data_IF_027052918340
#
_entry.id   IF_027052918340
#
_cell.length_a   1.000
_cell.length_b   1.000
_cell.length_c   1.000
_cell.angle_alpha   90.00
_cell.angle_beta   90.00
_cell.angle_gamma   90.00
#
_symmetry.space_group_name_H-M   'P 1'
#
loop_
_entity.id
_entity.type
_entity.pdbx_description
1 polymer ?
#
# COMPACT_ATOMS: atom_id res chain seq x y z
N UNK A 1 24.17 -1.19 33.16
CA UNK A 1 24.01 -0.36 31.89
C UNK A 1 23.51 -1.75 30.56
N UNK A 2 22.07 -1.65 30.77
CA UNK A 2 21.32 -2.37 29.35
C UNK A 2 21.69 -1.52 28.66
N UNK A 3 22.60 -1.76 27.64
CA UNK A 3 22.05 -1.09 26.21
C UNK A 3 21.03 -1.93 25.73
N UNK A 4 20.01 -1.22 25.09
CA UNK A 4 18.86 -1.74 24.56
C UNK A 4 19.19 -2.69 23.57
N UNK A 5 18.11 -4.11 23.54
CA UNK A 5 18.46 -4.78 22.46
C UNK A 5 18.56 -4.00 21.13
N UNK A 6 17.75 -3.18 20.42
CA UNK A 6 17.71 -2.71 19.16
C UNK A 6 19.01 -1.50 19.19
N UNK A 7 19.32 -1.38 19.99
CA UNK A 7 20.59 -0.74 19.61
C UNK A 7 21.94 -1.29 19.19
N UNK A 8 22.30 -2.68 19.83
CA UNK A 8 22.63 -4.15 19.31
C UNK A 8 22.84 -3.96 18.15
N UNK A 9 21.52 -4.52 17.20
CA UNK A 9 21.11 -4.89 16.17
C UNK A 9 21.36 -3.83 14.99
N UNK A 10 21.45 -2.53 15.52
CA UNK A 10 22.06 -1.25 14.67
C UNK A 10 23.39 -1.24 14.46
N UNK A 11 24.53 -1.96 15.88
CA UNK A 11 25.23 -1.96 15.23
C UNK A 11 25.93 -2.91 14.38
N UNK A 12 24.95 -4.34 14.16
CA UNK A 12 25.68 -5.37 13.30
C UNK A 12 25.02 -4.92 11.83
N UNK A 13 24.80 -4.18 11.26
CA UNK A 13 24.28 -3.87 9.99
C UNK A 13 25.17 -3.48 9.01
N UNK A 14 25.93 -2.88 9.49
CA UNK A 14 26.83 -2.12 7.96
C UNK A 14 28.29 -2.75 9.01
N UNK A 15 28.09 -3.51 9.30
CA UNK A 15 29.72 -3.84 9.81
C UNK A 15 29.83 -5.44 8.78
N UNK A 16 31.04 -5.93 8.10
CA UNK A 16 31.83 -6.59 7.17
C UNK A 16 31.22 -7.62 8.32
N UNK A 17 30.37 -9.06 7.82
CA UNK A 17 30.74 -9.90 8.69
C UNK A 17 31.57 -11.39 8.45
N UNK A 18 32.31 -11.55 9.30
CA UNK A 18 33.73 -12.17 9.69
C UNK A 18 33.02 -14.01 8.67
N UNK A 19 33.44 -14.36 7.75
CA UNK A 19 32.58 -16.01 6.98
C UNK A 19 33.87 -17.08 7.77
N UNK A 20 33.29 -17.59 8.36
CA UNK A 20 33.50 -19.42 9.02
C UNK A 20 33.60 -20.02 7.45
N UNK A 21 34.95 -20.31 7.33
CA UNK A 21 35.05 -20.86 5.78
C UNK A 21 34.31 -22.34 5.55
N UNK A 22 34.23 -22.89 7.05
CA UNK A 22 33.30 -24.24 6.98
C UNK A 22 33.27 -25.50 5.84
N UNK A 23 32.78 -25.80 5.20
CA UNK A 23 33.14 -26.67 4.47
C UNK A 23 34.33 -26.10 2.78
N UNK A 24 34.01 -24.91 3.04
CA UNK A 24 35.23 -24.04 1.51
C UNK A 24 36.19 -24.59 1.32
N UNK A 25 36.77 -25.57 -0.19
CA UNK A 25 37.53 -25.85 -0.35
C UNK A 25 38.20 -25.50 -1.61
N UNK A 26 39.36 -24.76 -1.48
CA UNK A 26 40.52 -24.86 -2.86
C UNK A 26 40.51 -26.01 -3.71
N UNK A 27 40.64 -25.90 -5.08
CA UNK A 27 40.66 -26.58 -6.01
C UNK A 27 42.08 -25.62 -6.75
N UNK A 28 42.34 -26.49 -7.80
CA UNK A 28 43.34 -26.29 -8.54
C UNK A 28 42.97 -24.95 -9.86
N UNK A 29 42.99 -23.91 -9.85
CA UNK A 29 42.71 -23.00 -10.96
C UNK A 29 43.75 -22.73 -11.96
N UNK A 30 43.31 -22.30 -12.70
CA UNK A 30 44.11 -21.94 -14.56
C UNK A 30 45.44 -21.58 -14.07
N UNK A 31 46.24 -21.25 -15.10
CA UNK A 31 47.71 -20.18 -14.91
C UNK A 31 48.32 -20.92 -14.15
N UNK A 32 48.55 -22.23 -13.84
CA UNK A 32 49.47 -22.86 -12.68
C UNK A 32 49.28 -22.64 -11.18
N UNK A 33 47.61 -22.22 -11.34
CA UNK A 33 47.38 -22.38 -9.60
C UNK A 33 46.87 -23.46 -8.97
N UNK A 34 48.03 -23.87 -8.14
CA UNK A 34 47.96 -25.04 -7.40
C UNK A 34 47.29 -24.78 -5.82
N UNK A 35 46.38 -25.67 -5.55
CA UNK A 35 45.63 -25.76 -4.24
C UNK A 35 46.43 -25.55 -2.79
N UNK A 36 47.45 -26.69 -3.52
CA UNK A 36 48.54 -27.04 -2.10
C UNK A 36 49.16 -25.90 -2.00
N UNK A 37 49.52 -24.78 -2.94
CA UNK A 37 50.22 -23.77 -2.60
C UNK A 37 49.50 -22.83 -1.63
N UNK A 38 48.62 -22.91 -1.26
CA UNK A 38 47.27 -21.92 -0.21
C UNK A 38 46.66 -22.23 0.71
N UNK A 39 46.26 -21.84 1.64
CA UNK A 39 45.32 -22.13 2.75
C UNK A 39 44.36 -20.53 2.94
N UNK A 40 43.45 -21.01 3.45
CA UNK A 40 42.16 -20.32 3.97
C UNK A 40 42.03 -20.43 5.09
N UNK A 41 43.03 -20.81 6.29
CA UNK A 41 43.46 -20.59 7.35
C UNK A 41 44.40 -19.54 7.77
N UNK A 42 43.84 -18.65 8.90
CA UNK A 42 44.72 -17.53 9.39
C UNK A 42 44.33 -16.13 8.05
N UNK A 43 43.70 -16.62 7.24
CA UNK A 43 43.07 -15.25 6.46
C UNK A 43 41.90 -14.29 7.07
N UNK A 44 41.56 -13.10 5.99
CA UNK A 44 40.92 -12.49 6.76
C UNK A 44 39.45 -12.74 5.67
N UNK A 45 38.74 -13.21 6.24
CA UNK A 45 37.30 -13.46 5.32
C UNK A 45 35.67 -12.51 5.56
N UNK A 46 35.40 -12.20 4.96
CA UNK A 46 34.26 -11.45 5.06
C UNK A 46 33.44 -10.92 3.75
N UNK A 47 32.69 -10.82 4.12
CA UNK A 47 31.55 -11.07 3.33
C UNK A 47 30.09 -10.10 3.69
N UNK A 48 29.55 -8.94 2.83
CA UNK A 48 28.93 -8.04 2.84
C UNK A 48 27.17 -8.58 2.44
N UNK A 49 26.21 -8.44 3.30
CA UNK A 49 24.75 -8.81 3.06
C UNK A 49 24.33 -7.13 3.14
N UNK A 50 23.68 -6.90 1.87
CA UNK A 50 22.92 -5.65 0.90
C UNK A 50 22.09 -6.08 1.57
N UNK A 51 20.94 -4.74 1.71
CA UNK A 51 19.18 -4.67 1.76
C UNK A 51 19.04 -5.28 0.68
N UNK A 52 17.79 -6.10 0.85
CA UNK A 52 16.81 -6.34 -0.30
C UNK A 52 16.00 -4.87 -0.37
N UNK A 53 16.07 -4.43 -2.01
CA UNK A 53 14.74 -4.06 -2.35
C UNK A 53 13.57 -4.14 -2.36
N UNK A 54 12.47 -3.43 -1.71
CA UNK A 54 11.24 -3.41 -1.79
C UNK A 54 10.06 -2.83 -2.77
N UNK A 55 9.28 -2.92 -3.64
CA UNK A 55 8.18 -1.87 -3.65
C UNK A 55 6.93 -2.40 -2.91
N UNK A 56 6.43 -1.01 -2.77
CA UNK A 56 5.03 -1.00 -1.79
C UNK A 56 3.87 -0.25 -2.40
N UNK A 57 2.61 -1.12 -2.57
CA UNK A 57 1.59 -0.77 -2.72
C UNK A 57 0.40 -0.69 -1.48
N UNK A 58 0.61 1.11 -1.45
CA UNK A 58 -1.13 1.31 -0.85
C UNK A 58 -2.05 1.29 -1.44
N UNK A 59 -3.36 1.41 -0.57
CA UNK A 59 -4.56 0.85 -1.25
C UNK A 59 -5.83 1.58 0.22
N UNK A 60 -6.72 2.70 -0.49
CA UNK A 60 -7.69 3.18 0.37
C UNK A 60 -8.31 3.46 -0.58
N UNK A 61 -9.77 3.93 0.05
CA UNK A 61 -10.79 4.91 -0.76
C UNK A 61 -10.37 6.27 -1.06
N UNK A 62 -11.18 6.95 -2.41
CA UNK A 62 -11.02 8.27 -2.47
C UNK A 62 -11.70 9.22 -0.95
N UNK A 63 -11.19 10.24 -0.47
CA UNK A 63 -11.06 10.98 0.30
C UNK A 63 -10.49 12.29 -0.07
N UNK A 64 -10.15 12.62 -1.38
CA UNK A 64 -9.88 13.88 -1.67
C UNK A 64 -8.72 14.59 -1.50
N UNK A 65 -7.66 13.62 -1.01
CA UNK A 65 -6.56 14.10 -0.60
C UNK A 65 -5.54 13.54 -1.64
N UNK A 66 -4.10 14.08 -1.15
CA UNK A 66 -2.99 13.27 -1.88
C UNK A 66 -1.88 12.49 -0.63
N UNK A 67 -2.61 12.52 0.28
CA UNK A 67 -1.96 12.43 1.16
C UNK A 67 -2.21 11.01 1.56
N UNK A 68 -1.39 9.54 0.95
CA UNK A 68 -0.38 8.25 1.42
C UNK A 68 -0.22 8.02 2.84
N UNK A 69 -0.87 7.82 3.80
CA UNK A 69 -0.32 6.85 4.92
C UNK A 69 0.04 5.45 4.92
N UNK A 70 1.13 5.40 5.54
CA UNK A 70 1.34 3.99 6.23
C UNK A 70 0.67 3.46 6.60
N UNK A 71 -0.35 3.62 6.93
CA UNK A 71 -1.29 2.55 7.20
C UNK A 71 -2.58 2.01 5.97
N UNK A 72 -1.82 2.62 4.92
CA UNK A 72 -2.58 2.27 4.20
C UNK A 72 -2.25 1.29 2.87
N UNK A 73 -1.02 0.43 4.07
CA UNK A 73 0.14 -0.37 2.88
C UNK A 73 -0.91 -1.35 2.78
N UNK A 74 -0.88 -1.82 1.61
CA UNK A 74 -1.83 -3.31 1.58
C UNK A 74 -0.57 -4.50 0.67
N UNK A 75 0.06 -3.91 0.42
CA UNK A 75 1.75 -5.19 -0.02
C UNK A 75 2.60 -4.87 0.03
N UNK A 76 3.94 -5.21 0.16
CA UNK A 76 5.20 -5.37 -0.40
C UNK A 76 5.23 -6.43 -1.99
N UNK A 77 6.23 -6.44 -2.47
CA UNK A 77 6.76 -7.72 -3.31
C UNK A 77 7.83 -7.98 -2.36
N UNK A 78 8.36 -9.39 -3.09
CA UNK A 78 9.62 -10.03 -2.72
C UNK A 78 10.00 -9.56 -0.99
N UNK A 79 9.28 -9.81 -0.51
CA UNK A 79 9.61 -10.04 1.28
C UNK A 79 10.06 -11.69 0.94
N UNK A 80 11.22 -12.16 1.71
CA UNK A 80 11.83 -13.22 2.16
C UNK A 80 11.18 -14.24 3.10
N UNK A 81 10.57 -15.56 2.76
CA UNK A 81 10.81 -16.20 4.06
C UNK A 81 9.60 -16.17 4.65
N UNK A 82 8.17 -15.51 3.99
CA UNK A 82 6.91 -15.54 4.81
C UNK A 82 7.22 -14.75 5.39
N UNK A 83 8.36 -13.42 5.97
CA UNK A 83 8.43 -12.34 6.81
C UNK A 83 6.94 -11.58 6.54
N UNK A 84 6.98 -10.71 7.70
CA UNK A 84 5.67 -9.13 7.14
C UNK A 84 6.59 -8.21 7.97
N UNK A 85 6.69 -7.31 6.79
CA UNK A 85 7.13 -5.81 7.35
C UNK A 85 5.44 -4.84 7.66
N UNK A 86 5.87 -3.59 7.99
CA UNK A 86 4.74 -2.67 8.29
C UNK A 86 5.37 -1.30 8.05
N UNK A 87 4.67 -0.63 7.40
CA UNK A 87 4.74 1.01 6.71
C UNK A 87 4.60 1.66 8.14
N UNK A 88 4.95 3.20 8.41
CA UNK A 88 5.06 4.20 9.40
C UNK A 88 5.10 5.48 8.64
N UNK A 89 4.56 6.73 8.92
CA UNK A 89 4.48 7.74 8.08
C UNK A 89 3.75 7.76 7.01
N UNK A 90 4.15 9.29 6.61
CA UNK A 90 3.13 9.55 5.13
C UNK A 90 3.96 9.81 4.05
N UNK A 91 3.09 10.05 3.12
CA UNK A 91 4.39 10.69 1.42
C UNK A 91 2.84 11.29 0.77
N UNK A 92 3.20 11.69 -0.64
CA UNK A 92 2.23 12.69 -1.11
C UNK A 92 2.14 11.65 -2.59
N UNK A 93 0.91 11.31 -3.19
CA UNK A 93 0.63 10.76 -4.38
C UNK A 93 0.81 11.80 -5.33
N UNK A 94 0.74 11.83 -6.42
CA UNK A 94 1.32 12.74 -7.61
C UNK A 94 -0.11 12.96 -8.25
N UNK A 95 -1.63 12.22 -7.80
CA UNK A 95 -2.94 12.37 -7.52
C UNK A 95 -3.60 12.17 -6.39
N UNK A 96 -4.70 12.94 -6.34
CA UNK A 96 -5.43 12.71 -5.59
C UNK A 96 -6.81 11.69 -5.66
N UNK A 97 -6.99 11.37 -7.35
CA UNK A 97 -8.17 11.13 -8.13
C UNK A 97 -7.95 9.55 -7.99
N UNK A 98 -9.40 8.81 -8.24
CA UNK A 98 -9.41 7.10 -8.49
C UNK A 98 -8.83 6.69 -9.64
N UNK A 99 -7.45 5.89 -9.49
CA UNK A 99 -6.69 4.91 -10.37
C UNK A 99 -6.08 3.49 -9.54
N UNK A 100 -5.40 3.29 -10.53
CA UNK A 100 -4.35 1.96 -9.63
C UNK A 100 -3.05 2.57 -10.04
N UNK A 101 -2.28 1.68 -9.23
CA UNK A 101 -0.72 2.34 -9.43
C UNK A 101 -0.41 3.99 -9.76
N UNK A 102 -0.91 4.77 -8.61
CA UNK A 102 -0.70 6.43 -8.80
C UNK A 102 0.62 6.33 -7.93
N UNK A 103 2.05 6.89 -9.11
CA UNK A 103 3.49 6.91 -8.22
C UNK A 103 3.06 8.08 -7.12
N UNK A 104 4.23 8.12 -6.15
CA UNK A 104 4.49 9.12 -4.86
C UNK A 104 4.98 10.09 -6.10
N UNK A 105 4.75 11.24 -5.83
CA UNK A 105 5.60 12.69 -5.62
C UNK A 105 6.31 12.72 -4.48
N UNK A 106 6.06 12.42 -3.43
CA UNK A 106 6.87 12.35 -2.63
C UNK A 106 6.81 11.07 -1.53
N UNK A 107 7.73 10.58 -1.13
CA UNK A 107 7.48 9.49 0.26
C UNK A 107 7.50 10.00 1.31
N UNK A 108 7.97 11.13 1.66
CA UNK A 108 7.91 12.10 2.81
C UNK A 108 8.60 11.21 3.87
N UNK A 109 7.62 11.08 5.13
CA UNK A 109 8.12 10.32 6.32
C UNK A 109 7.94 8.53 6.24
N UNK A 110 7.56 8.08 5.12
CA UNK A 110 7.18 7.28 4.99
C UNK A 110 8.50 5.99 5.04
N UNK A 111 8.00 4.92 6.23
CA UNK A 111 9.40 4.07 6.81
C UNK A 111 9.03 2.80 6.78
N UNK A 112 9.87 1.70 6.53
CA UNK A 112 9.54 0.27 6.67
C UNK A 112 10.04 0.24 8.55
N UNK A 113 8.80 -0.55 9.00
CA UNK A 113 8.87 -0.91 10.18
C UNK A 113 9.10 -2.93 10.43
N UNK A 114 9.86 -2.85 11.42
CA UNK A 114 9.41 -4.20 11.85
C UNK A 114 8.72 -5.02 11.99
N UNK A 115 8.08 -6.19 10.84
CA UNK A 115 7.01 -7.17 11.30
C UNK A 115 7.43 -8.00 12.33
N UNK A 116 7.58 -9.76 11.22
CA UNK A 116 7.95 -10.64 12.00
C UNK A 116 9.24 -10.58 10.93
N UNK A 117 9.64 -9.90 10.18
CA UNK A 117 10.96 -9.91 9.66
C UNK A 117 11.64 -8.33 9.93
N UNK A 118 12.93 -8.22 9.98
CA UNK A 118 13.18 -6.76 10.44
C UNK A 118 13.35 -5.50 9.13
N UNK A 119 12.94 -4.50 9.58
CA UNK A 119 12.53 -3.68 8.01
C UNK A 119 14.40 -2.87 8.02
N UNK A 120 15.13 -3.65 8.68
CA UNK A 120 16.51 -3.38 8.93
C UNK A 120 16.98 -4.01 7.58
N UNK A 121 16.60 -5.54 7.20
CA UNK A 121 17.32 -6.20 5.98
C UNK A 121 16.92 -5.84 4.23
N UNK A 122 15.47 -4.90 4.68
CA UNK A 122 14.88 -4.18 3.53
C UNK A 122 15.47 -2.55 3.11
N UNK A 123 15.17 -2.20 2.01
CA UNK A 123 15.26 -0.72 1.49
C UNK A 123 13.82 -0.54 0.51
N UNK A 124 13.25 0.74 0.68
CA UNK A 124 11.86 0.98 0.03
C UNK A 124 12.52 1.58 -1.62
N UNK A 125 12.49 1.00 -2.27
CA UNK A 125 12.70 1.22 -3.65
C UNK A 125 11.81 2.05 -4.31
N UNK A 126 10.57 1.86 -4.12
CA UNK A 126 9.54 2.58 -4.61
C UNK A 126 7.98 2.40 -4.36
N UNK A 127 7.28 3.24 -3.87
CA UNK A 127 5.75 3.32 -3.84
C UNK A 127 4.84 3.90 -4.55
N UNK A 128 3.41 3.06 -4.87
CA UNK A 128 2.62 3.09 -5.32
C UNK A 128 1.26 3.31 -4.62
N UNK A 129 0.30 3.91 -4.77
CA UNK A 129 -1.22 3.88 -4.32
C UNK A 129 -2.33 3.76 -5.18
N UNK A 130 -3.14 2.94 -4.83
CA UNK A 130 -4.35 2.82 -5.66
C UNK A 130 -5.28 3.15 -5.00
N UNK A 131 -6.03 4.22 -5.68
CA UNK A 131 -7.27 4.90 -4.70
C UNK A 131 -8.84 4.66 -5.92
N UNK A 132 -9.66 3.68 -4.49
CA UNK A 132 -10.52 3.38 -5.03
C UNK A 132 -12.06 4.31 -4.99
N UNK A 133 -13.24 4.00 -5.87
CA UNK A 133 -14.44 4.66 -5.93
C UNK A 133 -14.65 4.70 -4.56
N UNK A 134 -15.01 5.70 -3.72
CA UNK A 134 -15.66 5.96 -2.77
C UNK A 134 -17.54 5.78 -3.26
N UNK A 135 -17.84 4.85 -2.44
CA UNK A 135 -19.58 4.52 -2.27
C UNK A 135 -20.48 5.48 -1.38
N UNK A 136 -20.92 5.71 -2.09
CA UNK A 136 -22.17 7.04 -2.07
C UNK A 136 -23.59 6.45 -1.46
N UNK A 137 -24.16 7.14 -0.64
CA UNK A 137 -25.64 6.64 -0.22
C UNK A 137 -26.43 7.22 -0.75
N UNK A 138 -27.55 7.09 -0.93
CA UNK A 138 -29.29 7.72 -1.18
C UNK A 138 -30.15 7.73 -0.55
N UNK A 139 -30.69 8.78 -0.28
CA UNK A 139 -31.91 8.82 0.32
C UNK A 139 -32.85 10.01 -0.50
N UNK A 140 -33.98 9.95 0.47
CA UNK A 140 -34.83 10.89 -0.71
C UNK A 140 -36.24 10.97 -0.11
N UNK A 141 -37.26 11.82 -0.31
CA UNK A 141 -38.85 11.66 -0.67
C UNK A 141 -39.36 11.93 -1.48
N UNK A 142 -40.61 11.88 -2.08
CA UNK A 142 -41.52 12.24 -2.53
C UNK A 142 -42.55 12.48 -2.12
N UNK A 143 -44.07 12.77 -2.65
CA UNK A 143 -44.99 12.87 -2.63
C UNK A 143 -45.88 12.20 -3.35
N UNK A 144 -46.84 11.53 -2.94
CA UNK A 144 -47.52 9.86 -3.42
C UNK A 144 -48.09 10.77 -4.59
N UNK A 145 -47.61 9.97 -6.01
CA UNK A 145 -48.29 9.80 -7.20
C UNK A 145 -48.31 8.75 -8.20
N UNK A 146 -48.85 7.83 -7.30
CA UNK A 146 -49.36 6.20 -7.82
C UNK A 146 -48.36 5.69 -9.05
N UNK A 147 -46.82 5.99 -9.06
CA UNK A 147 -45.94 5.64 -9.51
C UNK A 147 -44.68 4.74 -8.49
N UNK A 148 -43.52 3.96 -8.89
CA UNK A 148 -42.67 3.65 -8.88
C UNK A 148 -41.79 4.42 -8.81
N UNK A 149 -41.07 5.54 -9.30
CA UNK A 149 -40.51 6.39 -9.98
C UNK A 149 -40.08 7.28 -9.30
N UNK A 150 -38.58 7.47 -8.97
CA UNK A 150 -38.50 8.42 -8.20
C UNK A 150 -37.09 9.01 -8.67
N UNK A 151 -37.65 10.54 -9.41
CA UNK A 151 -37.13 11.56 -10.04
C UNK A 151 -35.48 12.14 -9.30
N UNK A 152 -34.44 12.04 -9.88
CA UNK A 152 -33.14 12.56 -9.15
C UNK A 152 -33.58 13.66 -8.25
N UNK A 153 -34.25 14.54 -8.66
CA UNK A 153 -34.53 15.88 -7.71
C UNK A 153 -35.46 15.28 -6.67
N UNK A 154 -35.82 14.29 -6.34
CA UNK A 154 -36.36 13.79 -5.28
C UNK A 154 -35.21 12.78 -4.18
N UNK A 155 -33.62 12.66 -4.61
CA UNK A 155 -33.09 11.80 -4.23
C UNK A 155 -32.18 12.85 -3.77
N UNK A 156 -31.34 12.54 -2.71
CA UNK A 156 -29.86 13.14 -2.33
C UNK A 156 -28.89 12.13 -2.15
N UNK A 157 -28.01 12.54 -2.67
CA UNK A 157 -26.29 11.65 -2.61
C UNK A 157 -26.01 12.30 -1.01
N UNK A 158 -24.98 11.41 -0.62
CA UNK A 158 -24.71 11.56 0.83
C UNK A 158 -23.60 10.82 0.59
N UNK A 159 -22.54 10.99 1.91
CA UNK A 159 -20.96 10.35 1.68
C UNK A 159 -20.27 10.73 0.90
N UNK A 160 -20.43 11.82 0.77
CA UNK A 160 -19.42 12.69 -0.10
C UNK A 160 -18.26 12.84 0.38
N UNK A 161 -16.73 13.28 0.15
CA UNK A 161 -15.82 14.46 0.46
C UNK A 161 -16.40 15.28 1.02
N UNK A 162 -16.36 16.30 1.76
CA UNK A 162 -16.17 16.95 2.22
C UNK A 162 -15.93 18.76 1.43
N UNK A 163 -17.24 19.66 0.86
CA UNK A 163 -17.09 20.49 0.18
C UNK A 163 -17.18 20.24 -1.03
N UNK A 164 -17.71 19.08 -1.52
CA UNK A 164 -17.59 18.19 -3.25
C UNK A 164 -19.20 18.25 -3.30
N UNK A 165 -19.72 18.65 -4.35
CA UNK A 165 -20.71 18.35 -4.69
C UNK A 165 -21.14 17.54 -6.28
N UNK A 166 -21.98 16.87 -6.50
CA UNK A 166 -22.45 16.02 -7.51
C UNK A 166 -23.16 16.48 -8.32
N UNK A 167 -23.81 16.49 -9.51
CA UNK A 167 -25.05 16.65 -10.13
C UNK A 167 -25.73 14.82 -10.34
N UNK A 168 -26.27 14.76 -10.30
CA UNK A 168 -27.42 13.88 -11.23
C UNK A 168 -28.64 13.61 -11.45
N UNK A 169 -28.71 13.11 -12.51
CA UNK A 169 -29.80 12.73 -13.17
C UNK A 169 -30.58 11.70 -13.29
N UNK A 170 -31.83 11.29 -13.90
CA UNK A 170 -32.50 9.93 -14.28
C UNK A 170 -33.55 10.09 -13.13
N UNK A 171 -34.01 9.13 -13.08
CA UNK A 171 -34.75 8.10 -12.14
C UNK A 171 -34.32 6.55 -12.01
N UNK A 172 -34.73 6.65 -10.79
CA UNK A 172 -34.61 5.51 -9.47
C UNK A 172 -35.85 4.89 -9.81
N UNK A 173 -35.87 3.41 -9.50
CA UNK A 173 -37.25 2.77 -8.57
C UNK A 173 -37.23 2.38 -7.47
N UNK A 174 -38.69 2.47 -6.90
CA UNK A 174 -38.75 1.73 -5.49
C UNK A 174 -39.59 0.64 -5.40
N UNK A 175 -39.79 0.01 -4.55
CA UNK A 175 -40.17 -1.06 -4.41
C UNK A 175 -41.91 -1.07 -4.30
N UNK A 176 -42.43 0.15 -4.30
CA UNK A 176 -43.89 0.53 -3.96
C UNK A 176 -44.48 1.76 -4.38
N UNK A 177 -45.44 1.90 -4.97
CA UNK A 177 -46.02 3.28 -4.99
C UNK A 177 -46.78 3.79 -3.90
N UNK A 178 -47.25 2.84 -2.82
CA UNK A 178 -47.96 3.70 -2.01
C UNK A 178 -47.14 4.42 -0.84
N UNK A 179 -47.67 5.17 -0.01
CA UNK A 179 -46.86 5.81 1.04
C UNK A 179 -46.63 4.90 2.13
N UNK A 180 -45.18 5.29 2.66
CA UNK A 180 -44.42 4.50 3.34
C UNK A 180 -43.18 4.73 3.23
N UNK A 181 -42.07 3.61 3.82
CA UNK A 181 -41.03 4.04 3.98
C UNK A 181 -40.21 2.74 3.00
N UNK A 182 -39.19 2.73 1.57
CA UNK A 182 -39.27 1.90 0.93
C UNK A 182 -37.64 2.26 0.33
N UNK A 183 -36.86 0.93 -0.04
CA UNK A 183 -35.49 0.75 -0.24
C UNK A 183 -35.95 1.18 -2.07
N UNK A 184 -34.92 1.96 -2.40
CA UNK A 184 -34.65 1.85 -3.76
C UNK A 184 -34.00 0.97 -4.38
N UNK A 185 -34.64 0.36 -5.42
CA UNK A 185 -34.53 -1.23 -5.95
C UNK A 185 -33.66 -1.13 -6.84
N UNK A 186 -33.87 0.39 -7.95
CA UNK A 186 -32.75 0.12 -9.09
C UNK A 186 -32.41 1.48 -9.04
N UNK A 187 -31.28 1.89 -9.27
CA UNK A 187 -30.41 2.74 -9.35
C UNK A 187 -29.64 3.14 -10.91
N UNK A 188 -30.21 2.06 -11.79
CA UNK A 188 -29.41 2.07 -12.73
C UNK A 188 -29.87 3.18 -14.04
N UNK A 189 -30.92 3.80 -13.90
CA UNK A 189 -31.33 5.00 -14.83
C UNK A 189 -30.75 6.41 -13.33
N UNK A 190 -30.11 6.52 -13.00
CA UNK A 190 -29.50 7.65 -12.19
C UNK A 190 -27.90 7.76 -13.24
N UNK A 191 -27.32 8.92 -13.95
CA UNK A 191 -26.03 9.22 -14.31
C UNK A 191 -26.12 10.03 -13.13
N UNK A 192 -24.38 10.33 -13.10
CA UNK A 192 -23.50 11.17 -12.43
C UNK A 192 -22.65 11.78 -13.00
N UNK A 193 -22.91 13.05 -13.52
CA UNK A 193 -22.06 13.54 -14.39
C UNK A 193 -21.38 14.52 -13.34
N UNK A 194 -19.88 14.55 -14.28
CA UNK A 194 -18.95 15.32 -14.23
C UNK A 194 -19.24 16.86 -14.93
N UNK A 195 -18.92 17.66 -13.78
CA UNK A 195 -19.00 19.38 -14.47
C UNK A 195 -17.98 19.42 -15.18
#
# INVERSE_FOLDING_TARGET
HRLNRRQRQMCIRDSNKTVSVGTLALADGSNGGLAANYTLSGGTHQLTVNQRPLNATLARQYDGTTTAAGSDLSSFDALQGGETLTMTGSGTAASANVANGIAMSSNGTLALADGTGLASNYSLNSTVINIAQRVLNSSGSKTYDANTDALAGAITLSNLVSGEALNHSGTATIGSANAGSYTITNLSGISIACL
#
